data_IF_709258670073
#
_entry.id   IF_709258670073
#
_cell.length_a   1.000
_cell.length_b   1.000
_cell.length_c   1.000
_cell.angle_alpha   90.00
_cell.angle_beta   90.00
_cell.angle_gamma   90.00
#
_symmetry.space_group_name_H-M   'P 1'
#
loop_
_entity.id
_entity.type
_entity.pdbx_description
1 polymer ?
#
# COMPACT_ATOMS: atom_id res chain seq x y z
N UNK A 1 -1.81 -5.90 33.06
CA UNK A 1 -2.90 -6.69 32.44
C UNK A 1 -1.42 -7.38 31.59
N UNK A 2 -1.61 -8.11 31.78
CA UNK A 2 -0.52 -8.72 30.58
C UNK A 2 -1.64 -9.00 29.10
N UNK A 3 -1.11 -8.51 28.27
CA UNK A 3 -1.75 -9.18 26.84
C UNK A 3 -1.99 -10.39 26.69
N UNK A 4 -3.22 -11.04 26.39
CA UNK A 4 -3.46 -12.03 25.86
C UNK A 4 -2.45 -12.45 24.67
N UNK A 5 -1.43 -13.44 25.03
CA UNK A 5 -0.78 -13.79 24.07
C UNK A 5 -1.24 -14.59 22.58
N UNK A 6 -2.52 -15.17 22.92
CA UNK A 6 -3.01 -16.30 21.89
C UNK A 6 -3.47 -15.30 20.47
N UNK A 7 -3.20 -14.11 20.12
CA UNK A 7 -3.73 -13.53 19.17
C UNK A 7 -2.92 -11.99 18.72
N UNK A 8 -2.54 -11.59 17.33
CA UNK A 8 -1.96 -10.50 17.22
C UNK A 8 -2.61 -9.33 17.72
N UNK A 9 -1.88 -8.15 18.48
CA UNK A 9 -2.48 -7.12 18.21
C UNK A 9 -3.17 -6.17 16.99
N UNK A 10 -4.55 -6.10 17.19
CA UNK A 10 -5.18 -4.81 15.75
C UNK A 10 -4.38 -3.86 16.23
N UNK A 11 -3.90 -3.15 15.00
CA UNK A 11 -3.40 -1.74 15.11
C UNK A 11 -4.59 -1.07 14.38
N UNK A 12 -4.66 -1.32 12.84
CA UNK A 12 -5.91 -0.63 12.03
C UNK A 12 -6.74 -1.62 11.64
N UNK A 13 -8.14 -0.90 11.20
CA UNK A 13 -9.23 -1.67 10.33
C UNK A 13 -10.41 -0.89 9.72
N UNK A 14 -9.89 -0.38 8.55
CA UNK A 14 -10.79 0.57 7.70
C UNK A 14 -10.88 0.10 6.65
N UNK A 15 -12.38 0.51 6.51
CA UNK A 15 -12.99 -0.08 5.12
C UNK A 15 -13.26 0.70 4.09
N UNK A 16 -13.34 0.96 2.52
CA UNK A 16 -14.00 2.01 1.98
C UNK A 16 -14.63 1.68 1.10
N UNK A 17 -15.35 2.73 0.15
CA UNK A 17 -16.29 2.56 -0.67
C UNK A 17 -16.13 2.31 -1.84
N UNK A 18 -14.65 2.05 -2.12
CA UNK A 18 -14.14 1.88 -3.32
C UNK A 18 -13.22 0.72 -3.20
N UNK A 19 -12.44 -0.03 -4.43
CA UNK A 19 -11.20 -0.59 -4.43
C UNK A 19 -10.14 0.18 -3.79
N UNK A 20 -9.47 -0.53 -2.57
CA UNK A 20 -7.90 -0.11 -2.62
C UNK A 20 -6.91 -0.49 -3.89
N UNK A 21 -6.21 0.67 -4.46
CA UNK A 21 -5.90 0.06 -5.63
C UNK A 21 -4.26 0.38 -5.07
N UNK A 22 -3.84 1.61 -4.26
CA UNK A 22 -2.57 1.65 -4.08
C UNK A 22 -2.61 1.96 -2.47
N UNK A 23 -1.28 1.64 -2.22
CA UNK A 23 -0.88 1.98 -0.51
C UNK A 23 0.20 2.09 -0.76
N UNK A 24 0.86 3.88 -0.09
CA UNK A 24 2.08 3.85 0.08
C UNK A 24 2.65 3.91 1.72
N UNK A 25 3.05 3.98 2.03
CA UNK A 25 3.99 4.09 3.84
C UNK A 25 4.54 4.43 4.06
N UNK A 26 4.96 5.26 5.13
CA UNK A 26 6.29 6.03 5.43
C UNK A 26 6.26 5.79 6.84
N UNK A 27 8.34 6.13 6.88
CA UNK A 27 8.05 5.24 8.97
C UNK A 27 7.74 6.65 9.94
N UNK A 28 7.27 7.44 9.52
CA UNK A 28 6.56 8.39 10.54
C UNK A 28 5.05 7.69 11.33
N UNK A 29 4.89 6.33 10.35
CA UNK A 29 3.66 5.58 10.98
C UNK A 29 2.38 6.04 9.78
N UNK A 30 2.89 7.23 8.99
CA UNK A 30 1.53 7.54 7.64
C UNK A 30 1.41 6.42 7.09
N UNK A 31 0.01 6.43 6.61
CA UNK A 31 -0.50 5.56 5.04
C UNK A 31 -1.12 6.09 4.40
N UNK A 32 -1.03 6.50 3.50
CA UNK A 32 -1.70 7.09 2.25
C UNK A 32 -2.16 6.07 1.46
N UNK A 33 -3.38 5.89 1.14
CA UNK A 33 -4.58 5.59 0.38
C UNK A 33 -4.95 5.80 -0.85
N UNK A 34 -4.83 4.99 -1.95
CA UNK A 34 -5.72 5.36 -3.27
C UNK A 34 -6.69 4.14 -3.15
N UNK A 35 -7.86 4.94 -3.26
CA UNK A 35 -9.38 4.48 -3.26
C UNK A 35 -9.79 4.36 -4.79
N UNK A 36 -10.59 3.21 -5.86
CA UNK A 36 -10.83 3.54 -7.00
C UNK A 36 -12.24 3.35 -7.39
N UNK A 37 -13.30 3.76 -7.53
CA UNK A 37 -14.50 3.00 -7.82
C UNK A 37 -15.10 3.35 -9.44
N UNK A 38 -15.07 2.18 -9.91
CA UNK A 38 -15.12 1.95 -11.29
C UNK A 38 -16.54 2.39 -12.08
N UNK A 39 -17.59 2.18 -10.91
CA UNK A 39 -18.99 2.53 -11.32
C UNK A 39 -18.97 3.86 -11.87
N UNK A 40 -18.70 5.05 -10.17
CA UNK A 40 -18.85 6.36 -10.49
C UNK A 40 -17.35 6.86 -11.36
N UNK A 41 -16.44 6.20 -11.31
CA UNK A 41 -15.20 6.61 -11.91
C UNK A 41 -14.57 7.49 -11.36
N UNK A 42 -14.42 7.28 -9.86
CA UNK A 42 -14.00 8.12 -8.63
C UNK A 42 -12.63 7.26 -8.56
N UNK A 43 -11.64 8.54 -7.99
CA UNK A 43 -10.25 8.05 -7.36
C UNK A 43 -10.73 9.08 -6.17
N UNK A 44 -10.48 8.36 -4.62
CA UNK A 44 -10.16 9.08 -3.73
C UNK A 44 -8.93 8.72 -2.85
N UNK A 45 -9.00 9.52 -1.92
CA UNK A 45 -7.23 9.42 -0.96
C UNK A 45 -7.51 9.57 0.43
N UNK A 46 -7.14 8.80 0.93
CA UNK A 46 -7.26 8.73 2.50
C UNK A 46 -5.61 8.76 3.37
N UNK A 47 -6.04 9.54 4.24
CA UNK A 47 -4.52 9.39 5.11
C UNK A 47 -4.93 8.74 6.33
N UNK A 48 -3.96 7.63 6.95
CA UNK A 48 -4.19 7.51 8.57
C UNK A 48 -2.90 7.13 9.14
N UNK A 49 -2.62 7.21 10.26
CA UNK A 49 -1.60 7.26 11.23
C UNK A 49 -1.76 5.60 11.26
N UNK A 50 -0.94 4.62 10.81
CA UNK A 50 -0.73 2.96 11.32
C UNK A 50 -0.41 2.70 13.23
N UNK A 51 -0.02 3.42 13.65
CA UNK A 51 0.53 3.31 14.75
C UNK A 51 -0.57 3.96 15.99
N UNK A 52 -1.17 4.67 15.75
CA UNK A 52 -1.96 5.38 16.37
C UNK A 52 -3.77 5.48 16.11
N UNK A 53 -3.60 4.46 14.61
CA UNK A 53 -4.73 4.16 14.60
C UNK A 53 -5.72 5.10 13.83
N UNK A 54 -5.28 6.21 13.98
CA UNK A 54 -5.80 8.07 13.67
C UNK A 54 -5.94 7.92 12.15
N UNK A 55 -7.23 7.83 11.70
CA UNK A 55 -7.79 8.77 10.41
C UNK A 55 -7.92 10.20 10.53
N UNK A 56 -6.54 10.94 9.89
CA UNK A 56 -6.97 12.11 9.36
C UNK A 56 -7.72 12.54 8.74
N UNK A 57 -7.98 11.78 7.21
CA UNK A 57 -9.45 12.31 6.67
C UNK A 57 -9.39 10.52 5.51
N UNK A 58 -10.54 10.75 5.16
CA UNK A 58 -11.29 9.67 4.21
C UNK A 58 -11.81 10.00 2.82
N UNK A 59 -11.11 9.11 2.20
CA UNK A 59 -12.16 9.20 1.03
C UNK A 59 -11.96 10.84 0.43
N UNK A 60 -11.01 11.55 0.52
CA UNK A 60 -11.35 12.99 -0.21
C UNK A 60 -10.66 12.91 -1.75
N UNK A 61 -11.87 13.59 -2.43
CA UNK A 61 -11.97 13.88 -3.72
C UNK A 61 -11.15 15.41 -4.04
N UNK A 62 -10.30 15.08 -5.08
CA UNK A 62 -9.64 16.62 -5.89
C UNK A 62 -10.44 17.03 -7.26
N UNK A 63 -9.92 18.11 -7.34
CA UNK A 63 -10.86 18.48 -9.15
C UNK A 63 -10.49 17.43 -10.33
N UNK A 64 -9.03 16.96 -10.30
CA UNK A 64 -9.25 15.65 -11.10
C UNK A 64 -9.92 14.54 -10.31
N UNK A 65 -11.29 14.10 -11.06
CA UNK A 65 -11.63 12.62 -10.05
C UNK A 65 -11.27 11.29 -10.57
N UNK A 66 -10.60 10.83 -11.69
CA UNK A 66 -9.74 10.04 -12.18
C UNK A 66 -8.24 9.77 -12.64
N UNK A 67 -8.05 10.31 -13.12
CA UNK A 67 -6.77 10.75 -13.36
C UNK A 67 -5.37 11.11 -12.69
N UNK A 68 -5.45 10.99 -11.50
CA UNK A 68 -4.49 11.13 -10.56
C UNK A 68 -4.48 9.95 -9.99
N UNK A 69 -3.04 9.16 -9.38
CA UNK A 69 -2.82 8.30 -8.85
C UNK A 69 -1.75 8.72 -7.66
N UNK A 70 -1.62 8.26 -6.66
CA UNK A 70 -0.63 7.50 -5.71
C UNK A 70 0.46 7.33 -6.15
N UNK A 71 1.74 8.31 -6.06
CA UNK A 71 3.13 8.01 -6.08
C UNK A 71 4.04 8.03 -5.00
N UNK A 72 3.54 8.44 -3.75
CA UNK A 72 4.41 8.50 -2.71
C UNK A 72 3.78 9.14 -1.39
N UNK A 73 4.62 8.45 -0.13
CA UNK A 73 4.24 9.04 1.16
C UNK A 73 5.72 9.50 1.49
N UNK A 74 5.04 10.39 2.25
CA UNK A 74 6.37 11.06 2.82
C UNK A 74 6.00 11.30 4.65
N UNK A 75 6.84 11.85 5.37
CA UNK A 75 6.59 12.27 6.65
C UNK A 75 5.05 12.72 7.35
N UNK A 76 4.75 13.74 6.53
CA UNK A 76 3.75 15.18 6.57
C UNK A 76 2.81 15.37 4.99
N UNK A 77 3.14 14.51 4.37
CA UNK A 77 2.83 15.03 2.82
C UNK A 77 2.46 13.42 1.65
N UNK A 78 1.73 13.45 0.99
CA UNK A 78 2.20 12.16 -0.01
C UNK A 78 1.64 13.26 -1.41
N UNK A 79 2.38 12.69 -2.00
CA UNK A 79 2.34 13.30 -3.46
C UNK A 79 1.31 11.92 -4.85
N UNK A 80 0.88 12.66 -5.10
CA UNK A 80 -0.57 12.71 -6.15
C UNK A 80 0.33 12.94 -7.68
N UNK A 81 0.75 11.87 -8.93
CA UNK A 81 0.91 12.30 -9.80
C UNK A 81 -0.26 12.07 -11.17
N UNK A 82 -0.42 13.54 -11.69
CA UNK A 82 -1.60 13.33 -12.60
C UNK A 82 -1.64 12.96 -13.77
N UNK A 83 -2.71 12.19 -14.71
CA UNK A 83 -1.95 11.78 -15.87
C UNK A 83 -3.02 12.60 -17.21
N UNK A 84 -3.05 13.03 -17.94
CA UNK A 84 -3.51 13.41 -19.55
C UNK A 84 -4.74 12.05 -19.67
N UNK A 85 -4.65 10.97 -19.35
CA UNK A 85 -5.84 10.49 -20.25
C UNK A 85 -5.88 8.99 -19.38
N UNK A 86 -6.26 8.50 -18.72
CA UNK A 86 -6.09 7.29 -18.37
C UNK A 86 -5.76 5.84 -19.15
N UNK A 87 -6.16 6.09 -20.42
CA UNK A 87 -4.66 5.68 -21.26
C UNK A 87 -3.49 5.57 -21.70
N UNK A 88 -3.42 6.61 -21.27
CA UNK A 88 -2.11 7.09 -21.36
C UNK A 88 -1.26 7.56 -20.53
N UNK A 89 0.21 6.95 -20.84
CA UNK A 89 1.32 7.39 -19.69
C UNK A 89 1.50 8.33 -19.14
N UNK A 90 1.14 9.77 -20.05
CA UNK A 90 2.06 10.82 -19.90
C UNK A 90 1.36 11.40 -18.61
N UNK A 91 2.57 11.71 -17.76
CA UNK A 91 2.12 12.76 -16.74
C UNK A 91 2.16 14.49 -17.06
N UNK A 92 1.15 14.88 -16.51
CA UNK A 92 0.67 16.29 -16.82
C UNK A 92 0.54 17.14 -15.74
N UNK A 93 1.01 16.33 -14.65
CA UNK A 93 1.48 17.21 -13.60
C UNK A 93 1.98 16.31 -12.23
N UNK A 94 2.48 17.26 -10.95
CA UNK A 94 2.87 16.64 -9.80
C UNK A 94 1.43 17.27 -8.43
N UNK A 95 1.08 17.04 -7.61
CA UNK A 95 0.06 17.58 -6.39
C UNK A 95 1.06 17.18 -5.23
N UNK A 96 1.05 17.95 -4.36
CA UNK A 96 1.66 17.76 -3.08
C UNK A 96 0.39 18.02 -2.08
N UNK A 97 -0.10 16.84 -1.16
CA UNK A 97 -1.51 17.23 -0.40
C UNK A 97 -0.86 16.61 0.97
N UNK A 98 -0.85 17.58 1.96
CA UNK A 98 -0.88 17.07 3.73
C UNK A 98 -1.63 16.19 4.06
N UNK A 99 -0.58 15.44 4.59
CA UNK A 99 -1.35 13.94 4.87
C UNK A 99 -2.19 14.37 6.29
N UNK A 100 -2.20 15.44 7.41
CA UNK A 100 -3.07 16.06 8.24
C UNK A 100 -4.56 16.10 7.84
N UNK A 101 -4.66 17.09 6.98
CA UNK A 101 -6.21 17.16 6.85
C UNK A 101 -6.93 17.33 4.63
N UNK A 102 -5.72 16.81 4.11
CA UNK A 102 -5.85 16.74 3.12
C UNK A 102 -6.03 18.00 1.86
N UNK A 103 -5.41 18.93 2.30
CA UNK A 103 -5.12 20.12 1.69
C UNK A 103 -3.97 20.25 0.38
N UNK A 104 -4.57 20.60 -0.78
CA UNK A 104 -2.95 20.41 -1.50
C UNK A 104 -2.55 21.75 -1.05
N UNK A 105 -1.07 21.26 -0.85
CA UNK A 105 -0.06 22.58 -0.27
C UNK A 105 0.65 22.72 -1.85
N UNK A 106 0.41 22.54 -3.03
CA UNK A 106 1.30 23.16 -4.54
C UNK A 106 0.74 21.50 -5.66
N UNK A 107 0.47 22.80 -6.23
CA UNK A 107 0.49 21.54 -7.78
C UNK A 107 1.41 22.26 -8.69
N UNK A 108 1.87 21.57 -9.52
CA UNK A 108 2.35 21.89 -10.76
C UNK A 108 1.86 21.14 -12.22
N UNK A 109 1.71 21.42 -13.08
CA UNK A 109 0.97 20.65 -14.18
C UNK A 109 1.59 20.97 -15.41
N UNK A 110 3.47 21.38 -15.33
CA UNK A 110 4.27 21.30 -16.39
C UNK A 110 5.21 20.51 -15.90
N UNK A 111 5.22 19.90 -15.26
CA UNK A 111 6.57 19.16 -14.65
C UNK A 111 5.88 17.46 -14.43
N UNK A 112 6.78 16.60 -15.27
CA UNK A 112 6.34 15.27 -15.25
C UNK A 112 7.46 14.55 -13.74
N UNK A 113 6.43 13.46 -12.90
CA UNK A 113 7.41 12.87 -12.06
C UNK A 113 8.36 11.94 -12.56
N UNK A 114 9.76 11.29 -12.94
CA UNK A 114 10.25 10.54 -13.03
C UNK A 114 11.14 9.67 -11.59
N UNK A 115 10.82 9.91 -10.54
CA UNK A 115 11.73 9.41 -9.21
C UNK A 115 10.86 10.28 -7.82
N UNK A 116 10.88 9.38 -7.12
CA UNK A 116 10.78 9.91 -5.70
C UNK A 116 11.59 9.28 -5.11
N UNK A 117 11.94 10.47 -3.78
CA UNK A 117 13.30 9.63 -2.75
C UNK A 117 12.24 10.26 -1.25
N UNK A 118 12.83 9.78 -0.32
CA UNK A 118 12.40 10.65 1.11
C UNK A 118 12.34 11.95 1.08
N UNK A 119 13.66 12.47 0.78
CA UNK A 119 14.36 13.76 0.39
C UNK A 119 14.05 14.79 -0.91
N UNK A 120 13.08 14.31 -1.56
CA UNK A 120 12.48 14.93 -2.37
C UNK A 120 12.22 14.39 -3.99
N UNK A 121 11.99 14.94 -5.22
CA UNK A 121 11.18 14.39 -6.27
C UNK A 121 12.54 14.63 -7.44
N UNK A 122 12.41 13.78 -8.11
CA UNK A 122 13.18 13.87 -9.48
C UNK A 122 12.01 13.89 -10.82
N UNK A 123 12.08 15.22 -11.39
CA UNK A 123 11.04 16.03 -12.29
C UNK A 123 11.71 16.09 -13.06
N UNK A 124 11.25 16.91 -14.40
CA UNK A 124 11.41 17.51 -16.00
C UNK A 124 10.84 18.24 -16.16
N UNK A 125 10.65 19.37 -16.69
CA UNK A 125 9.70 19.90 -17.47
C UNK A 125 9.10 19.61 -18.61
N UNK A 126 7.95 19.34 -18.72
CA UNK A 126 7.25 18.41 -20.11
C UNK A 126 7.52 19.53 -20.93
N UNK A 127 7.57 21.01 -21.31
CA UNK A 127 7.57 21.84 -22.41
C UNK A 127 9.10 21.45 -23.21
N UNK A 128 10.14 21.54 -22.30
CA UNK A 128 11.72 21.66 -22.48
C UNK A 128 12.14 20.47 -23.34
N UNK A 129 12.56 20.38 -24.41
CA UNK A 129 13.34 19.87 -25.14
C UNK A 129 14.80 19.62 -24.99
N UNK A 130 15.91 18.86 -25.26
CA UNK A 130 15.69 17.63 -24.29
C UNK A 130 15.24 17.86 -22.71
N UNK A 131 14.80 16.92 -22.30
CA UNK A 131 14.47 16.19 -21.01
C UNK A 131 15.73 16.96 -20.20
N UNK A 132 14.94 17.95 -19.21
CA UNK A 132 16.37 18.09 -17.74
C UNK A 132 15.76 17.99 -17.00
N UNK A 133 16.22 17.02 -16.23
CA UNK A 133 15.76 16.43 -14.80
C UNK A 133 16.72 17.34 -14.17
N UNK A 134 15.98 17.49 -12.39
CA UNK A 134 16.00 18.06 -11.88
C UNK A 134 15.32 17.84 -10.53
N UNK A 135 15.99 18.21 -9.23
CA UNK A 135 14.91 17.44 -7.67
C UNK A 135 14.41 18.54 -7.38
N UNK A 136 13.23 18.58 -7.15
CA UNK A 136 12.36 19.52 -6.01
C UNK A 136 11.90 19.10 -4.76
N UNK A 137 11.74 19.51 -3.60
CA UNK A 137 11.35 19.46 -2.36
C UNK A 137 9.80 18.96 -2.38
N UNK A 138 9.50 17.97 -1.88
CA UNK A 138 7.96 17.26 -1.59
C UNK A 138 7.12 18.27 -1.13
N UNK A 139 7.78 18.78 -0.48
CA UNK A 139 6.71 19.73 0.55
C UNK A 139 6.56 21.12 0.02
N UNK A 140 7.48 21.84 -0.57
CA UNK A 140 7.79 23.01 -1.15
C UNK A 140 7.53 23.32 -2.83
N UNK A 141 8.30 21.86 -3.17
CA UNK A 141 8.73 22.50 -4.78
C UNK A 141 9.39 23.48 -4.64
N UNK A 142 10.28 23.93 -3.84
CA UNK A 142 11.80 24.59 -4.23
C UNK A 142 12.57 23.65 -4.85
N UNK A 143 13.58 24.14 -5.88
CA UNK A 143 14.80 23.42 -6.13
C UNK A 143 15.78 22.81 -4.93
N UNK A 144 16.31 21.50 -4.74
CA UNK A 144 17.37 21.31 -4.09
C UNK A 144 18.28 20.08 -4.85
N UNK A 145 19.67 19.77 -4.09
CA UNK A 145 20.37 19.18 -4.64
C UNK A 145 19.73 17.56 -4.47
N UNK A 146 19.93 16.49 -5.70
CA UNK A 146 19.66 15.17 -5.45
C UNK A 146 20.16 14.82 -4.13
N UNK A 147 18.91 14.29 -3.49
CA UNK A 147 19.25 13.50 -2.12
C UNK A 147 19.34 12.24 -2.12
N UNK A 148 20.41 11.65 -0.96
CA UNK A 148 21.20 10.60 -0.87
C UNK A 148 20.39 9.41 -1.27
N UNK A 149 20.86 8.26 -1.90
CA UNK A 149 19.89 6.84 -2.09
C UNK A 149 19.10 6.70 -0.46
N UNK A 150 18.28 6.69 -1.38
CA UNK A 150 17.41 6.35 0.58
C UNK A 150 17.72 5.02 0.80
N UNK A 151 17.72 4.58 2.27
CA UNK A 151 17.48 3.65 3.07
C UNK A 151 16.13 3.68 2.45
N UNK A 152 15.95 2.69 1.94
CA UNK A 152 14.35 1.83 1.90
C UNK A 152 14.27 1.77 2.96
N UNK A 153 12.70 2.09 3.28
CA UNK A 153 11.70 2.17 4.13
C UNK A 153 11.38 0.48 4.60
N UNK A 154 11.85 -0.01 5.27
CA UNK A 154 12.00 -1.60 5.92
C UNK A 154 10.87 -2.34 5.38
N UNK A 155 10.11 -1.68 4.33
CA UNK A 155 8.63 -2.76 3.99
C UNK A 155 9.36 -3.98 3.34
N UNK A 156 9.15 -5.33 4.20
CA UNK A 156 9.31 -6.52 3.52
C UNK A 156 8.19 -7.34 3.10
N UNK A 157 8.19 -7.64 1.95
CA UNK A 157 7.33 -8.52 1.38
C UNK A 157 7.51 -9.81 1.01
N UNK A 158 6.76 -10.39 1.31
CA UNK A 158 6.86 -11.70 0.97
C UNK A 158 7.52 -12.82 0.13
N UNK A 159 7.91 -13.75 -0.36
CA UNK A 159 8.74 -14.53 -1.14
C UNK A 159 7.55 -15.69 -1.18
N UNK A 160 8.21 -16.29 -3.18
CA UNK A 160 6.89 -16.98 -3.35
C UNK A 160 7.55 -18.02 -3.05
N UNK A 161 6.94 -19.22 -2.43
CA UNK A 161 7.52 -21.05 -2.27
C UNK A 161 6.74 -21.51 -3.45
N UNK A 162 7.46 -22.31 -3.98
CA UNK A 162 6.86 -23.31 -4.61
C UNK A 162 6.76 -24.54 -3.92
N UNK A 163 7.61 -25.06 -2.57
CA UNK A 163 7.85 -26.18 -2.21
C UNK A 163 7.65 -25.87 -0.71
N UNK A 164 6.54 -25.25 -0.31
CA UNK A 164 6.49 -25.26 1.29
C UNK A 164 5.99 -26.44 2.10
N UNK A 165 6.34 -26.79 2.49
CA UNK A 165 5.40 -27.81 3.32
C UNK A 165 4.74 -27.11 4.44
N UNK A 166 3.69 -27.25 4.56
CA UNK A 166 2.18 -27.02 5.29
C UNK A 166 2.63 -27.56 7.17
N UNK A 167 2.62 -26.93 8.09
CA UNK A 167 2.75 -27.36 9.30
C UNK A 167 1.61 -28.51 9.63
N UNK A 168 1.59 -29.57 10.61
CA UNK A 168 0.37 -30.32 10.48
C UNK A 168 -1.18 -29.90 11.08
N UNK A 169 -0.95 -29.06 11.87
CA UNK A 169 -1.74 -28.37 12.34
C UNK A 169 -2.19 -27.12 11.58
N UNK A 170 -1.67 -27.02 10.16
CA UNK A 170 -2.81 -26.14 9.82
C UNK A 170 -3.46 -26.85 8.16
N UNK A 171 -4.83 -26.63 8.69
CA UNK A 171 -5.64 -27.45 8.03
C UNK A 171 -5.54 -26.90 6.97
N UNK A 172 -5.77 -26.92 5.85
CA UNK A 172 -6.28 -26.40 4.29
C UNK A 172 -6.51 -27.34 3.47
N UNK A 173 -7.61 -27.00 2.31
CA UNK A 173 -7.69 -27.70 1.35
C UNK A 173 -6.95 -27.95 0.21
N UNK A 174 -7.13 -28.32 -1.22
CA UNK A 174 -6.55 -28.27 -2.57
C UNK A 174 -5.50 -26.90 -2.50
N UNK A 175 -4.38 -26.78 -2.49
CA UNK A 175 -3.95 -25.47 -3.21
C UNK A 175 -3.60 -25.18 -4.18
N UNK A 176 -3.85 -23.81 -5.00
CA UNK A 176 -3.26 -23.56 -5.88
C UNK A 176 -2.53 -22.72 -6.34
N UNK A 177 -1.08 -22.68 -6.94
CA UNK A 177 0.01 -21.58 -7.46
C UNK A 177 0.49 -21.67 -5.99
N UNK A 178 1.85 -21.08 -6.15
CA UNK A 178 2.83 -20.42 -5.26
C UNK A 178 2.26 -20.12 -3.91
N UNK A 179 3.44 -20.33 -2.73
CA UNK A 179 2.85 -19.61 -1.42
C UNK A 179 3.62 -18.58 -1.13
N UNK A 180 2.75 -17.37 -0.58
CA UNK A 180 3.62 -15.86 -0.12
C UNK A 180 4.15 -16.16 1.04
N UNK A 181 5.52 -16.13 1.19
CA UNK A 181 5.97 -16.41 2.50
C UNK A 181 6.68 -15.20 3.28
N UNK A 182 6.65 -15.39 4.55
CA UNK A 182 7.42 -14.35 5.30
C UNK A 182 7.49 -14.72 6.87
N UNK A 183 9.01 -14.79 7.30
CA UNK A 183 9.49 -14.46 8.64
C UNK A 183 9.66 -13.34 8.90
N UNK A 184 9.47 -12.86 9.88
CA UNK A 184 9.53 -11.84 10.89
C UNK A 184 9.70 -12.55 12.47
N UNK A 185 10.35 -11.88 13.04
CA UNK A 185 10.38 -11.24 14.11
C UNK A 185 9.99 -12.86 15.33
N UNK A 186 9.99 -13.93 13.96
CA UNK A 186 10.39 -15.40 15.15
C UNK A 186 8.44 -15.98 14.46
N UNK A 187 8.17 -14.79 13.59
CA UNK A 187 6.71 -15.57 13.10
C UNK A 187 6.67 -15.91 11.64
N UNK A 188 6.24 -17.00 11.40
CA UNK A 188 5.67 -17.79 9.62
C UNK A 188 4.83 -16.74 9.83
N UNK A 189 4.37 -15.81 8.33
CA UNK A 189 3.22 -15.50 7.66
C UNK A 189 2.90 -16.18 6.55
N UNK A 190 1.98 -16.81 6.30
CA UNK A 190 1.58 -17.42 4.81
C UNK A 190 0.57 -17.27 4.16
N UNK A 191 0.77 -16.66 3.22
CA UNK A 191 -0.69 -16.73 2.01
C UNK A 191 -0.55 -17.79 0.87
N UNK A 192 -2.00 -18.13 0.74
CA UNK A 192 -2.09 -18.98 -0.31
C UNK A 192 -3.09 -19.61 -0.46
N UNK A 193 -3.56 -20.05 -1.80
CA UNK A 193 -5.23 -19.83 -2.79
C UNK A 193 -5.63 -21.29 -2.58
N UNK A 194 -6.45 -21.81 -1.95
CA UNK A 194 -7.25 -22.87 -2.12
C UNK A 194 -8.85 -22.98 -2.64
N UNK A 195 -8.65 -24.07 -3.34
CA UNK A 195 -9.59 -24.38 -4.40
C UNK A 195 -10.69 -24.61 -2.90
N UNK A 196 -11.94 -24.60 -3.93
CA UNK A 196 -13.57 -24.55 -3.26
C UNK A 196 -14.32 -24.51 -3.85
N UNK A 197 -15.08 -25.69 -4.45
CA UNK A 197 -16.33 -25.36 -5.18
C UNK A 197 -15.85 -25.03 -6.73
N UNK A 198 -14.74 -25.19 -7.24
CA UNK A 198 -14.31 -24.94 -8.46
C UNK A 198 -13.96 -23.48 -8.49
N UNK A 199 -14.06 -22.72 -7.94
CA UNK A 199 -13.73 -21.44 -7.11
C UNK A 199 -12.76 -21.61 -6.15
N UNK A 200 -11.82 -20.79 -5.87
CA UNK A 200 -11.02 -20.12 -5.00
C UNK A 200 -10.71 -19.05 -3.45
N UNK A 201 -10.17 -19.72 -2.51
CA UNK A 201 -9.85 -18.13 -2.32
C UNK A 201 -8.91 -17.79 -1.13
N UNK A 202 -8.18 -16.72 -1.14
CA UNK A 202 -6.78 -16.52 -0.72
C UNK A 202 -7.36 -16.16 0.84
N UNK A 203 -6.01 -17.31 1.31
CA UNK A 203 -6.10 -17.43 2.69
C UNK A 203 -4.50 -16.84 3.44
N UNK A 204 -4.43 -16.07 4.67
CA UNK A 204 -3.49 -15.59 5.41
C UNK A 204 -3.64 -16.24 6.67
N UNK A 205 -2.37 -17.02 7.32
CA UNK A 205 -1.89 -17.76 8.23
C UNK A 205 -0.85 -16.99 9.14
N UNK A 206 -0.71 -16.46 10.03
CA UNK A 206 0.27 -15.83 10.76
C UNK A 206 0.33 -17.14 12.09
N UNK A 207 1.16 -17.54 12.19
CA UNK A 207 1.72 -18.80 13.46
C UNK A 207 3.15 -18.78 14.11
N UNK A 208 3.54 -18.51 15.00
CA UNK A 208 4.29 -18.86 15.78
C UNK A 208 4.87 -20.18 16.85
N UNK A 209 5.68 -21.58 16.13
CA UNK A 209 5.90 -22.87 16.93
C UNK A 209 4.45 -23.16 16.37
N UNK A 210 3.65 -24.49 17.48
CA UNK A 210 2.39 -24.91 16.86
C UNK A 210 1.03 -23.73 17.02
N UNK A 211 1.12 -22.52 17.01
CA UNK A 211 0.03 -22.24 17.39
C UNK A 211 -0.21 -20.79 16.41
N UNK A 212 -1.37 -20.84 15.80
CA UNK A 212 -2.09 -20.32 15.18
C UNK A 212 -2.22 -18.34 15.98
N UNK A 213 -1.76 -17.25 15.54
CA UNK A 213 -2.15 -16.25 16.05
C UNK A 213 -2.84 -15.15 15.06
N UNK A 214 -2.99 -15.51 14.11
CA UNK A 214 -4.14 -14.94 12.50
C UNK A 214 -4.72 -16.07 11.91
N UNK A 215 -5.86 -16.25 11.37
CA UNK A 215 -6.18 -17.03 10.12
C UNK A 215 -7.51 -15.99 9.74
N UNK A 216 -7.33 -15.42 8.28
CA UNK A 216 -8.19 -14.65 7.66
C UNK A 216 -8.16 -15.14 6.43
N UNK A 217 -9.56 -15.01 5.39
CA UNK A 217 -9.57 -14.84 4.32
C UNK A 217 -9.79 -13.51 3.48
N UNK A 218 -8.99 -13.36 2.88
CA UNK A 218 -8.30 -11.96 2.29
C UNK A 218 -9.45 -11.82 1.25
N UNK A 219 -9.51 -12.78 0.14
CA UNK A 219 -10.56 -12.76 -0.79
C UNK A 219 -11.26 -14.23 -0.83
N UNK A 220 -12.49 -14.35 -0.98
CA UNK A 220 -13.37 -15.74 -1.63
C UNK A 220 -14.00 -15.42 -3.32
N UNK A 221 -14.00 -17.06 -3.55
CA UNK A 221 -15.14 -16.62 -4.78
C UNK A 221 -13.99 -15.77 -6.20
N UNK A 222 -12.74 -16.17 -5.70
CA UNK A 222 -11.66 -15.66 -7.43
C UNK A 222 -11.67 -16.70 -8.33
N UNK A 223 -11.71 -16.48 -9.53
CA UNK A 223 -11.07 -17.28 -10.64
C UNK A 223 -9.89 -17.42 -10.95
N UNK A 224 -8.69 -16.41 -10.20
CA UNK A 224 -7.53 -16.30 -10.85
C UNK A 224 -6.69 -15.87 -9.19
N UNK A 225 -5.33 -16.86 -9.58
CA UNK A 225 -4.60 -16.12 -8.09
C UNK A 225 -4.63 -15.18 -8.29
N UNK A 226 -4.37 -14.28 -7.16
CA UNK A 226 -3.99 -12.53 -6.71
C UNK A 226 -2.98 -12.50 -6.28
N UNK A 227 -2.23 -11.85 -6.70
CA UNK A 227 -0.40 -11.43 -6.23
C UNK A 227 -0.50 -10.34 -5.15
N UNK A 228 0.64 -10.63 -4.89
CA UNK A 228 0.62 -9.46 -3.55
C UNK A 228 -0.10 -9.81 -2.03
N UNK A 229 -0.15 -10.26 -1.62
CA UNK A 229 -0.99 -11.01 -0.32
C UNK A 229 -0.69 -10.02 1.12
N UNK A 230 0.70 -9.72 1.46
CA UNK A 230 0.59 -8.86 2.50
C UNK A 230 1.80 -7.78 2.29
N UNK A 231 2.23 -7.31 3.50
CA UNK A 231 3.57 -6.91 3.56
C UNK A 231 3.88 -6.31 5.49
N UNK A 232 4.97 -6.24 5.58
CA UNK A 232 4.82 -6.04 7.04
C UNK A 232 5.83 -4.36 6.94
N UNK A 233 5.80 -3.60 7.66
CA UNK A 233 6.23 -2.26 7.64
C UNK A 233 6.58 -2.05 9.38
N UNK A 234 7.59 -1.84 9.97
CA UNK A 234 8.07 -1.18 11.06
C UNK A 234 6.96 -2.21 12.52
N UNK A 235 7.25 -3.36 11.98
CA UNK A 235 6.38 -4.44 12.82
C UNK A 235 4.66 -4.30 12.75
N UNK A 236 4.48 -3.86 11.55
CA UNK A 236 3.35 -3.67 11.63
C UNK A 236 2.58 -4.92 10.39
N UNK A 237 1.93 -5.86 10.32
CA UNK A 237 1.14 -6.57 8.92
C UNK A 237 0.20 -5.83 8.45
N UNK A 238 -0.37 -5.81 7.07
CA UNK A 238 -0.69 -5.10 6.47
C UNK A 238 -1.39 -6.56 5.57
N UNK A 239 -2.59 -6.34 5.57
CA UNK A 239 -3.41 -6.49 3.72
C UNK A 239 -4.43 -6.04 3.64
N UNK A 240 -5.32 -6.34 2.22
CA UNK A 240 -6.30 -5.92 1.89
C UNK A 240 -7.21 -7.02 1.97
N UNK A 241 -8.59 -6.92 2.66
CA UNK A 241 -9.43 -8.03 2.24
C UNK A 241 -10.48 -7.39 1.83
N UNK A 242 -11.08 -8.48 1.22
CA UNK A 242 -11.99 -7.96 0.21
C UNK A 242 -12.22 -6.65 -1.26
N UNK A 243 -10.75 -6.72 -1.47
CA UNK A 243 -10.14 -5.41 -1.95
C UNK A 243 -10.81 -4.27 -1.09
N UNK A 244 -11.54 -3.94 -0.25
CA UNK A 244 -12.06 -2.75 0.03
C UNK A 244 -11.96 -2.05 1.43
N UNK A 245 -10.98 -3.23 2.36
CA UNK A 245 -11.16 -2.85 3.96
C UNK A 245 -9.68 -3.36 3.70
N UNK A 246 -8.35 -2.00 4.79
CA UNK A 246 -6.92 -2.36 4.62
C UNK A 246 -6.97 -3.03 6.45
N UNK A 247 -6.32 -3.75 6.72
CA UNK A 247 -6.12 -4.53 7.98
C UNK A 247 -4.63 -4.42 8.39
N UNK A 248 -4.42 -3.72 9.65
CA UNK A 248 -2.77 -3.42 10.50
C UNK A 248 -3.02 -4.52 11.49
N UNK A 249 -2.14 -5.28 12.38
CA UNK A 249 -1.43 -5.97 13.14
C UNK A 249 -0.60 -6.01 13.78
N UNK A 250 0.06 -5.69 14.89
CA UNK A 250 1.38 -5.48 15.29
C UNK A 250 1.86 -7.09 15.51
N UNK A 251 2.99 -7.41 14.85
CA UNK A 251 3.66 -8.47 14.37
C UNK A 251 4.85 -9.06 15.33
#
# INVERSE_FOLDING_TARGET
MRPNNNTLVPGLNEKFSGFVWKIKVHGSGLLAIETRNSESKQVSFSSLNFKTGQTYFKERLYHETWNLSLAFAGSQNFILNAFEHSQTPESKGVLSVSASDGTVLWEQYNISLNEVRDGGLGVYDTRIQPRKYYWIDHLTASPIAPPAVDNPAEISFPEYENSFTFPGFIQHGEVAGEISFLEHSGKNLLSFHEIEGGRMKQRLVVYQEDKILLDDILISGIQKLQPEAFFIQQNHLFYVRNKEEILAYLV
#
